data_IF_502709045871
#
_entry.id   IF_502709045871
#
_cell.length_a   1.000
_cell.length_b   1.000
_cell.length_c   1.000
_cell.angle_alpha   90.00
_cell.angle_beta   90.00
_cell.angle_gamma   90.00
#
_symmetry.space_group_name_H-M   'P 1'
#
loop_
_entity.id
_entity.type
_entity.pdbx_description
1 polymer ?
#
# COMPACT_ATOMS: atom_id res chain seq x y z
N UNK A 1 -19.67 8.55 -7.77
CA UNK A 1 -18.52 8.44 -7.75
C UNK A 1 -17.62 8.17 -7.04
N UNK A 2 -16.72 6.88 -6.51
CA UNK A 2 -15.83 6.94 -5.96
C UNK A 2 -14.78 7.74 -5.63
N UNK A 3 -13.89 8.24 -4.94
CA UNK A 3 -12.96 9.16 -4.78
C UNK A 3 -12.02 8.84 -5.61
N UNK A 4 -11.29 7.60 -5.84
CA UNK A 4 -10.34 6.78 -6.50
C UNK A 4 -11.01 7.16 -7.92
N UNK A 5 -11.93 6.83 -8.53
CA UNK A 5 -12.04 6.88 -9.81
C UNK A 5 -12.49 8.59 -10.63
N UNK A 6 -12.56 9.03 -9.70
CA UNK A 6 -12.75 10.75 -9.54
C UNK A 6 -11.43 11.57 -9.79
N UNK A 7 -10.80 10.73 -9.19
CA UNK A 7 -9.28 11.52 -8.76
C UNK A 7 -8.31 11.12 -10.18
N UNK A 8 -8.59 9.88 -10.65
CA UNK A 8 -7.79 9.48 -11.75
C UNK A 8 -8.51 10.05 -12.72
N UNK A 9 -9.99 10.36 -12.98
CA UNK A 9 -10.79 10.75 -13.93
C UNK A 9 -10.15 9.90 -15.33
N UNK A 10 -9.76 10.07 -16.46
CA UNK A 10 -9.78 9.27 -17.89
C UNK A 10 -8.17 8.41 -17.60
N UNK A 11 -7.43 8.69 -16.67
CA UNK A 11 -6.47 7.99 -16.23
C UNK A 11 -6.90 6.80 -15.74
N UNK A 12 -8.42 6.55 -15.18
CA UNK A 12 -8.79 5.16 -14.52
C UNK A 12 -9.19 4.12 -16.02
N UNK A 13 -9.21 4.56 -16.95
CA UNK A 13 -9.04 3.54 -18.26
C UNK A 13 -8.03 2.47 -17.86
N UNK A 14 -6.71 3.07 -17.29
CA UNK A 14 -5.34 2.56 -17.54
C UNK A 14 -5.25 1.77 -16.74
N UNK A 15 -5.85 1.70 -15.92
CA UNK A 15 -5.87 0.39 -14.89
C UNK A 15 -6.24 -0.63 -15.25
N UNK A 16 -6.01 -2.23 -14.94
CA UNK A 16 -6.67 -3.38 -15.31
C UNK A 16 -8.02 -3.10 -15.07
N UNK A 17 -8.79 -3.69 -15.67
CA UNK A 17 -10.85 -4.10 -15.51
C UNK A 17 -11.03 -4.34 -14.07
N UNK A 18 -9.71 -5.84 -13.61
CA UNK A 18 -10.03 -5.88 -12.14
C UNK A 18 -9.79 -4.92 -11.46
N UNK A 19 -8.77 -4.11 -11.32
CA UNK A 19 -8.11 -3.02 -10.45
C UNK A 19 -9.74 -1.80 -10.27
N UNK A 20 -9.72 -1.69 -11.58
CA UNK A 20 -11.16 -0.83 -11.78
C UNK A 20 -12.05 -1.21 -11.01
N UNK A 21 -12.63 -2.40 -11.36
CA UNK A 21 -13.51 -3.40 -10.73
C UNK A 21 -13.40 -2.71 -8.91
N UNK A 22 -12.34 -3.65 -8.42
CA UNK A 22 -11.66 -3.54 -7.02
C UNK A 22 -11.96 -2.21 -6.45
N UNK A 23 -11.87 -1.08 -7.16
CA UNK A 23 -12.00 0.47 -6.16
C UNK A 23 -13.82 1.21 -7.00
N UNK A 24 -14.16 0.36 -7.34
CA UNK A 24 -15.60 1.09 -7.64
C UNK A 24 -16.39 0.03 -6.59
N UNK A 25 -16.26 -1.22 -6.57
CA UNK A 25 -16.84 -2.03 -5.35
C UNK A 25 -16.45 -2.53 -4.04
N UNK A 26 -15.46 -1.78 -3.99
CA UNK A 26 -14.86 -2.45 -2.92
C UNK A 26 -14.10 -4.17 -3.25
N UNK A 27 -13.57 -4.46 -1.75
CA UNK A 27 -13.84 -5.70 -1.72
C UNK A 27 -12.43 -6.32 -1.11
N UNK A 28 -12.67 -7.78 -0.68
CA UNK A 28 -11.56 -8.48 0.20
C UNK A 28 -10.52 -9.34 -0.40
N UNK A 29 -9.66 -9.23 0.08
CA UNK A 29 -8.05 -9.99 -0.89
C UNK A 29 -7.65 -10.71 0.47
N UNK A 30 -7.37 -11.72 -0.05
CA UNK A 30 -6.60 -12.71 0.96
C UNK A 30 -5.59 -13.65 0.10
N UNK A 31 -4.65 -13.68 0.76
CA UNK A 31 -3.43 -14.86 0.23
C UNK A 31 -2.23 -14.78 1.05
N UNK A 32 -1.20 -16.12 0.87
CA UNK A 32 -0.15 -15.96 1.72
C UNK A 32 1.37 -14.76 1.09
N UNK A 33 1.87 -14.64 2.00
CA UNK A 33 2.57 -13.77 1.69
C UNK A 33 4.31 -13.88 2.19
N UNK A 34 5.02 -13.68 1.31
CA UNK A 34 6.58 -13.83 1.89
C UNK A 34 7.23 -12.25 2.56
N UNK A 35 7.63 -12.78 3.34
CA UNK A 35 8.00 -11.25 4.38
C UNK A 35 9.44 -11.61 4.36
N UNK A 36 10.55 -10.68 4.28
CA UNK A 36 11.99 -10.59 4.27
C UNK A 36 12.52 -9.13 4.99
N UNK A 37 13.18 -9.16 5.99
CA UNK A 37 14.09 -8.25 6.39
C UNK A 37 15.35 -7.82 6.40
N UNK A 38 15.90 -6.85 6.54
CA UNK A 38 17.20 -6.46 6.31
C UNK A 38 18.11 -7.23 7.53
N UNK A 39 19.47 -6.79 7.36
CA UNK A 39 20.61 -7.23 8.19
C UNK A 39 20.70 -6.61 9.01
N UNK A 40 21.54 -6.63 10.47
CA UNK A 40 21.64 -6.16 11.23
C UNK A 40 21.54 -4.46 11.68
N UNK A 41 21.98 -3.31 11.52
CA UNK A 41 21.04 -2.21 11.99
C UNK A 41 19.98 -2.11 10.98
N UNK A 42 20.02 -2.40 9.70
CA UNK A 42 18.51 -1.98 8.85
C UNK A 42 17.85 -3.77 9.24
N UNK A 43 17.76 -4.55 9.77
CA UNK A 43 17.39 -5.48 10.09
C UNK A 43 16.15 -5.11 11.24
N UNK A 44 17.13 -4.57 12.23
CA UNK A 44 16.50 -4.15 13.62
C UNK A 44 15.48 -3.20 13.48
N UNK A 45 15.95 -2.09 12.54
CA UNK A 45 15.04 -0.79 12.52
C UNK A 45 13.87 -1.24 11.50
N UNK A 46 13.94 -1.99 10.93
CA UNK A 46 12.74 -2.74 9.87
C UNK A 46 12.13 -3.29 10.65
N UNK A 47 12.51 -4.61 11.52
CA UNK A 47 11.97 -5.18 12.42
C UNK A 47 10.57 -4.09 13.30
N UNK A 48 11.42 -3.46 13.70
CA UNK A 48 10.28 -2.03 14.84
C UNK A 48 9.41 -1.11 13.82
N UNK A 49 9.68 -0.89 12.24
CA UNK A 49 8.60 -0.48 11.53
C UNK A 49 7.96 -1.11 11.05
N UNK A 50 8.61 -2.66 10.42
CA UNK A 50 7.00 -3.47 10.12
C UNK A 50 6.15 -3.81 11.34
N UNK A 51 6.81 -3.79 12.22
CA UNK A 51 5.77 -4.04 13.59
C UNK A 51 4.40 -3.19 13.74
N UNK A 52 5.06 -1.83 13.55
CA UNK A 52 4.04 -0.32 13.54
C UNK A 52 3.19 -0.52 12.43
N UNK A 53 3.43 -1.39 11.23
CA UNK A 53 2.74 -1.77 9.95
C UNK A 53 1.97 -2.86 10.14
N UNK A 54 1.96 -3.46 11.64
CA UNK A 54 1.37 -4.86 11.35
C UNK A 54 1.92 -5.81 10.90
N UNK A 55 3.04 -6.31 10.63
CA UNK A 55 3.70 -6.88 10.08
C UNK A 55 4.31 -7.94 11.57
N UNK A 56 4.45 -9.11 11.56
CA UNK A 56 4.47 -10.56 12.28
C UNK A 56 6.27 -10.30 12.17
N UNK A 57 6.60 -9.66 13.60
CA UNK A 57 8.12 -9.86 13.92
C UNK A 57 8.62 -10.94 13.26
N UNK A 58 9.73 -10.77 12.76
CA UNK A 58 10.49 -12.11 12.69
C UNK A 58 9.87 -13.77 12.08
N UNK A 59 9.00 -13.64 10.92
CA UNK A 59 8.47 -14.46 10.82
C UNK A 59 8.93 -14.12 8.80
N UNK A 60 8.76 -14.84 8.20
CA UNK A 60 9.13 -15.13 6.46
C UNK A 60 8.32 -15.37 5.33
N UNK A 61 6.71 -15.30 6.44
CA UNK A 61 5.72 -16.01 5.42
C UNK A 61 4.94 -15.62 6.63
N UNK A 62 3.47 -15.01 5.91
CA UNK A 62 2.30 -14.04 6.51
C UNK A 62 1.11 -14.54 5.99
N UNK A 63 -0.28 -14.47 6.15
CA UNK A 63 -1.44 -15.05 5.35
C UNK A 63 -1.89 -12.93 5.81
N UNK A 64 -2.22 -12.45 4.45
CA UNK A 64 -2.71 -11.43 4.85
C UNK A 64 -3.80 -11.15 3.41
N UNK A 65 -4.82 -10.05 4.87
CA UNK A 65 -6.93 -10.21 4.29
C UNK A 65 -6.22 -8.60 4.01
N UNK A 66 -6.58 -7.72 2.78
CA UNK A 66 -6.48 -7.12 2.76
C UNK A 66 -8.30 -6.49 2.10
N UNK A 67 -8.67 -5.13 3.08
CA UNK A 67 -10.57 -4.97 2.50
C UNK A 67 -9.95 -3.06 2.22
N UNK A 68 -10.41 -3.47 0.86
CA UNK A 68 -10.32 -2.19 0.11
C UNK A 68 -11.93 -1.64 0.18
N UNK A 69 -12.24 0.19 0.31
CA UNK A 69 -13.28 0.41 0.15
C UNK A 69 -12.75 1.94 -0.35
N UNK A 70 -14.02 2.65 -0.95
CA UNK A 70 -13.81 3.84 -1.22
C UNK A 70 -15.38 4.42 -1.22
N UNK A 71 -15.38 5.84 -0.37
CA UNK A 71 -16.42 6.75 -0.50
C UNK A 71 -16.07 7.42 -1.65
N UNK A 72 -16.82 8.32 -1.29
CA UNK A 72 -16.73 9.82 -2.47
C UNK A 72 -15.90 10.44 -2.05
N UNK A 73 -14.83 10.69 -1.04
CA UNK A 73 -13.99 11.51 -0.58
C UNK A 73 -12.44 11.23 0.08
N UNK A 74 -12.72 9.81 0.32
CA UNK A 74 -11.70 8.86 0.71
C UNK A 74 -11.69 7.52 0.34
N UNK A 75 -10.09 7.10 0.29
CA UNK A 75 -9.63 5.63 0.06
C UNK A 75 -9.70 5.04 1.19
N UNK A 76 -9.99 3.85 1.80
CA UNK A 76 -9.91 2.66 3.44
C UNK A 76 -9.35 1.83 2.55
N UNK A 77 -7.75 1.39 3.31
CA UNK A 77 -7.27 0.39 3.28
C UNK A 77 -7.02 -0.34 4.89
N UNK A 78 -7.87 -1.59 5.05
CA UNK A 78 -7.71 -2.39 6.14
C UNK A 78 -6.75 -3.42 5.81
N UNK A 79 -5.82 -3.76 6.65
CA UNK A 79 -4.83 -4.44 6.25
C UNK A 79 -5.08 -5.87 7.82
N UNK A 80 -4.49 -7.23 7.47
CA UNK A 80 -4.78 -7.79 8.73
C UNK A 80 -3.63 -9.09 8.23
N UNK A 81 -2.47 -8.75 9.23
CA UNK A 81 -1.50 -10.20 9.54
C UNK A 81 -1.52 -11.02 9.96
N UNK A 82 -1.90 -12.30 9.39
CA UNK A 82 -2.40 -13.59 10.58
C UNK A 82 -3.76 -13.06 11.48
N UNK A 83 -4.07 -13.18 12.26
CA UNK A 83 -4.50 -12.79 12.98
C UNK A 83 -4.41 -11.97 14.05
N UNK A 84 -3.16 -10.72 13.83
CA UNK A 84 -3.05 -9.72 14.59
C UNK A 84 -4.17 -8.62 14.70
N UNK A 85 -4.16 -7.66 15.13
CA UNK A 85 -5.19 -6.43 15.49
C UNK A 85 -4.95 -5.58 13.78
N UNK A 86 -5.84 -5.26 13.49
CA UNK A 86 -6.00 -4.56 12.03
C UNK A 86 -5.69 -2.95 12.12
N UNK A 87 -4.98 -3.23 10.87
CA UNK A 87 -4.46 -1.85 10.69
C UNK A 87 -5.47 -1.25 9.52
N UNK A 88 -5.57 -0.03 10.08
CA UNK A 88 -6.51 0.89 9.34
C UNK A 88 -5.48 1.92 8.60
N UNK A 89 -6.08 2.05 7.15
CA UNK A 89 -5.16 3.20 6.36
C UNK A 89 -5.93 4.13 5.63
N UNK A 90 -5.84 5.43 5.93
CA UNK A 90 -7.17 6.30 5.12
C UNK A 90 -6.53 7.38 4.20
N UNK A 91 -6.58 7.36 2.94
CA UNK A 91 -6.32 8.56 2.01
C UNK A 91 -6.61 9.21 1.99
N UNK A 92 -6.59 10.67 1.78
CA UNK A 92 -7.09 11.38 1.26
C UNK A 92 -6.78 12.15 -0.16
N UNK A 93 -8.09 12.41 -1.22
CA UNK A 93 -6.93 13.02 -2.34
C UNK A 93 -6.62 13.80 -2.17
N UNK A 94 -5.92 14.49 -2.70
CA UNK A 94 -5.20 16.24 -3.32
C UNK A 94 -5.21 15.65 -4.78
N UNK A 95 -5.77 17.02 -5.26
CA UNK A 95 -5.22 17.10 -6.90
C UNK A 95 -6.04 16.23 -8.07
N UNK A 96 -5.62 15.83 -9.17
CA UNK A 96 -6.07 14.71 -9.84
C UNK A 96 -5.16 13.98 -10.55
N UNK A 97 -5.05 13.25 -10.88
CA UNK A 97 -3.79 12.30 -11.60
C UNK A 97 -3.48 12.76 -12.88
N UNK A 98 -2.28 12.94 -13.46
CA UNK A 98 -1.35 12.11 -13.10
C UNK A 98 -0.50 13.15 -12.07
N UNK A 99 -0.45 14.45 -11.24
CA UNK A 99 0.05 15.25 -11.22
C UNK A 99 -0.10 15.69 -9.18
N UNK A 100 -1.79 15.15 -9.05
CA UNK A 100 -2.28 14.86 -7.37
C UNK A 100 -1.29 14.32 -6.66
N UNK A 101 -2.20 13.84 -5.87
CA UNK A 101 -1.12 12.44 -4.88
C UNK A 101 -2.88 12.13 -3.57
N UNK A 102 -2.25 11.02 -3.08
CA UNK A 102 -2.93 10.97 -1.91
C UNK A 102 -2.75 11.14 -0.33
N UNK A 103 -3.02 11.37 0.43
CA UNK A 103 -2.21 11.85 1.69
C UNK A 103 -2.79 10.92 2.99
N UNK A 104 -1.79 10.52 3.41
CA UNK A 104 -2.18 9.33 4.44
C UNK A 104 -1.73 10.04 6.10
N UNK A 105 -2.20 9.97 6.81
CA UNK A 105 -1.89 10.12 7.88
C UNK A 105 -1.36 9.14 9.47
N UNK A 106 -0.42 8.80 9.38
CA UNK A 106 -0.16 8.39 10.59
C UNK A 106 0.54 8.69 11.83
N UNK A 107 -0.19 8.91 12.60
CA UNK A 107 0.17 9.57 14.13
C UNK A 107 0.69 11.03 13.26
N UNK A 108 2.35 11.47 13.76
CA UNK A 108 2.57 12.57 13.51
C UNK A 108 3.67 12.67 11.89
N UNK A 109 3.26 11.91 11.15
CA UNK A 109 3.81 11.64 10.45
C UNK A 109 2.46 12.05 9.10
N UNK A 110 2.95 12.90 8.15
CA UNK A 110 2.00 12.97 7.13
C UNK A 110 2.74 12.54 5.77
N UNK A 111 2.00 11.60 4.69
CA UNK A 111 2.36 11.24 3.79
C UNK A 111 1.48 11.33 2.42
N UNK A 112 2.59 12.19 1.51
CA UNK A 112 1.71 12.30 0.57
C UNK A 112 2.77 10.79 -0.78
N UNK A 113 1.34 10.54 -1.47
CA UNK A 113 1.57 9.20 -1.93
C UNK A 113 1.34 9.28 -4.03
N UNK A 114 1.43 9.78 -4.37
CA UNK A 114 1.63 9.73 -6.19
C UNK A 114 1.12 8.22 -6.76
N UNK A 115 0.15 8.40 -7.63
CA UNK A 115 0.09 6.91 -8.25
C UNK A 115 0.51 7.16 -9.85
N UNK A 116 1.23 5.63 -9.74
CA UNK A 116 1.63 5.71 -11.73
C UNK A 116 1.02 4.47 -12.24
N UNK A 117 0.53 4.56 -13.08
CA UNK A 117 0.42 2.65 -13.81
C UNK A 117 0.86 2.65 -14.83
N UNK A 118 1.16 1.34 -14.60
CA UNK A 118 2.16 0.60 -15.33
C UNK A 118 1.83 -0.77 -15.50
N UNK A 119 1.48 -0.91 -16.87
CA UNK A 119 1.26 -2.21 -17.35
C UNK A 119 -0.15 -2.51 -16.96
N UNK A 120 -0.83 -1.54 -17.10
CA UNK A 120 -2.39 -1.85 -15.82
C UNK A 120 -2.56 -1.75 -14.40
N UNK A 121 -1.16 -1.81 -13.96
CA UNK A 121 -1.11 -1.42 -12.48
C UNK A 121 -0.86 -0.69 -11.63
N UNK A 122 -1.16 -0.41 -10.22
CA UNK A 122 -1.23 0.17 -9.77
C UNK A 122 0.48 0.94 -8.56
N UNK A 123 0.99 1.53 -8.45
CA UNK A 123 2.21 1.74 -8.14
C UNK A 123 1.95 2.95 -7.20
N UNK A 124 2.36 2.95 -6.01
CA UNK A 124 2.57 3.98 -4.89
C UNK A 124 4.02 4.76 -5.10
N UNK A 125 4.22 5.96 -5.02
CA UNK A 125 5.12 6.80 -4.98
C UNK A 125 5.09 7.65 -4.04
N UNK A 126 5.97 7.51 -3.28
CA UNK A 126 6.17 8.63 -2.06
C UNK A 126 6.58 9.85 -2.93
N UNK A 127 5.92 11.16 -2.67
CA UNK A 127 6.24 12.31 -3.46
C UNK A 127 6.89 13.46 -1.91
N UNK A 128 6.26 13.48 -1.01
CA UNK A 128 6.39 14.42 0.19
C UNK A 128 6.15 13.31 1.48
N UNK A 129 6.73 13.99 2.87
CA UNK A 129 6.43 13.44 3.92
C UNK A 129 6.53 14.80 4.96
N UNK A 130 5.63 15.00 5.90
CA UNK A 130 5.59 15.72 7.09
C UNK A 130 5.82 15.11 8.24
N UNK A 131 6.20 15.47 9.06
CA UNK A 131 6.58 15.38 10.94
C UNK A 131 5.92 16.30 11.82
N UNK A 132 4.80 16.13 12.24
CA UNK A 132 4.31 17.39 13.08
C UNK A 132 4.21 18.90 11.90
N UNK A 133 3.88 18.57 10.72
CA UNK A 133 3.64 19.88 10.10
C UNK A 133 4.92 20.15 9.34
N UNK A 134 6.05 19.76 9.72
CA UNK A 134 7.12 20.56 9.25
C UNK A 134 7.90 19.44 8.10
N UNK A 135 8.56 19.93 6.72
CA UNK A 135 8.24 18.98 5.44
C UNK A 135 9.83 18.39 5.89
N UNK A 136 9.68 16.73 5.72
CA UNK A 136 10.83 16.49 5.99
C UNK A 136 12.02 15.99 4.83
N UNK A 137 12.87 15.75 4.61
CA UNK A 137 13.63 15.59 3.03
C UNK A 137 13.48 14.44 2.93
N UNK A 138 13.20 13.63 1.66
CA UNK A 138 12.87 12.08 1.30
C UNK A 138 14.01 11.48 1.20
N UNK A 139 15.32 11.96 1.59
CA UNK A 139 16.53 11.32 1.85
C UNK A 139 16.64 10.82 3.17
N UNK A 140 16.24 11.46 4.07
CA UNK A 140 15.67 10.59 5.08
C UNK A 140 15.03 10.29 5.68
N UNK A 141 14.51 9.46 4.63
CA UNK A 141 12.86 8.64 4.79
C UNK A 141 12.70 7.32 4.21
N UNK A 142 12.02 6.40 4.88
CA UNK A 142 12.48 5.50 3.93
C UNK A 142 11.54 5.50 2.59
N UNK A 143 12.21 4.87 1.41
CA UNK A 143 12.00 4.76 0.26
C UNK A 143 11.24 3.85 0.44
N UNK A 144 9.48 3.92 -0.01
CA UNK A 144 8.48 2.93 -0.29
C UNK A 144 8.56 2.63 -1.72
N UNK A 145 8.87 1.81 -2.21
CA UNK A 145 8.17 1.03 -3.38
C UNK A 145 7.30 -0.22 -3.17
N UNK A 146 5.54 0.36 -3.91
CA UNK A 146 4.85 -0.62 -3.74
C UNK A 146 3.81 -0.66 -4.72
N UNK A 147 3.47 -1.78 -5.21
CA UNK A 147 3.15 -2.01 -6.49
C UNK A 147 2.28 -3.33 -6.13
N UNK A 148 0.75 -3.29 -6.86
CA UNK A 148 -0.34 -4.38 -7.19
C UNK A 148 -0.28 -4.40 -8.79
N UNK A 149 -0.57 -5.79 -9.29
CA UNK A 149 -0.81 -5.96 -10.94
C UNK A 149 -1.64 -6.93 -10.74
N UNK A 150 -2.32 -6.82 -11.72
CA UNK A 150 -3.93 -7.88 -12.32
C UNK A 150 -2.41 -9.43 -12.19
N UNK A 151 -2.88 -11.00 -11.70
CA UNK A 151 -2.59 -11.82 -12.95
C UNK A 151 -3.29 -12.65 -13.70
N UNK A 152 -3.05 -12.83 -14.57
CA UNK A 152 -3.85 -13.64 -15.55
C UNK A 152 -4.47 -14.66 -14.56
N UNK A 153 -4.02 -15.54 -13.95
CA UNK A 153 -4.55 -16.40 -12.81
C UNK A 153 -5.91 -16.39 -11.75
N UNK A 154 -6.81 -15.36 -11.96
CA UNK A 154 -7.44 -14.89 -11.23
C UNK A 154 -6.73 -14.69 -9.85
N UNK A 155 -5.65 -13.56 -9.63
CA UNK A 155 -5.56 -12.94 -8.17
C UNK A 155 -4.71 -11.60 -9.11
N UNK A 156 -4.44 -11.15 -7.28
CA UNK A 156 -3.32 -9.64 -8.02
C UNK A 156 -1.83 -9.86 -7.76
N UNK A 157 -0.74 -9.95 -7.88
CA UNK A 157 0.53 -9.88 -7.19
C UNK A 157 0.28 -8.19 -6.94
N UNK A 158 1.64 -8.47 -5.61
CA UNK A 158 1.56 -7.29 -5.07
C UNK A 158 3.41 -7.19 -5.12
N UNK A 159 3.48 -6.69 -4.68
CA UNK A 159 4.90 -6.14 -4.06
C UNK A 159 5.45 -4.69 -2.91
N UNK A 160 5.79 -4.96 -1.85
CA UNK A 160 5.87 -3.65 -1.19
C UNK A 160 7.58 -3.79 -0.67
N UNK A 161 8.07 -3.27 -0.96
CA UNK A 161 9.55 -2.89 -0.46
C UNK A 161 9.91 -1.48 0.23
N UNK A 162 10.28 -1.68 1.61
CA UNK A 162 10.78 -0.43 2.33
C UNK A 162 12.12 -0.51 2.35
N UNK A 163 13.17 0.48 1.76
CA UNK A 163 14.45 0.76 1.50
C UNK A 163 15.07 1.86 2.98
N UNK A 164 15.83 1.81 3.28
CA UNK A 164 16.35 3.38 3.96
C UNK A 164 17.78 3.22 3.14
N UNK A 165 18.00 4.94 2.74
CA UNK A 165 19.19 5.12 2.38
C UNK A 165 20.15 4.93 3.01
N UNK A 166 21.28 4.25 2.42
CA UNK A 166 22.58 3.84 3.53
C UNK A 166 22.31 2.40 4.20
N UNK A 167 21.24 2.31 4.23
CA UNK A 167 20.93 1.19 5.06
C UNK A 167 20.42 0.17 4.67
N UNK A 168 19.98 -0.06 3.26
CA UNK A 168 19.58 -0.65 2.43
C UNK A 168 18.33 -1.06 2.41
N UNK A 169 18.47 -2.77 2.70
CA UNK A 169 16.38 -3.34 2.66
C UNK A 169 15.94 -3.35 4.34
N UNK A 170 15.20 -2.43 4.68
CA UNK A 170 14.74 -2.33 6.06
C UNK A 170 13.31 -3.83 6.14
N UNK A 171 12.72 -4.02 5.14
CA UNK A 171 11.88 -5.07 5.15
C UNK A 171 11.06 -5.25 3.89
N UNK A 172 10.75 -6.32 3.30
CA UNK A 172 9.40 -6.27 1.94
C UNK A 172 8.66 -7.30 1.85
N UNK A 173 7.84 -7.46 1.72
CA UNK A 173 6.85 -8.44 1.62
C UNK A 173 6.00 -8.27 0.17
N UNK A 174 5.82 -9.96 -0.02
CA UNK A 174 5.12 -9.26 -1.56
C UNK A 174 4.15 -11.02 -1.31
N UNK A 175 3.15 -10.95 -2.51
CA UNK A 175 2.50 -12.44 -2.50
C UNK A 175 1.33 -12.22 -3.95
N UNK A 176 0.68 -13.30 -3.67
CA UNK A 176 -0.58 -13.57 -4.59
C UNK A 176 -2.09 -13.25 -3.61
N UNK A 177 -2.67 -12.50 -3.91
CA UNK A 177 -3.94 -12.10 -3.18
C UNK A 177 -4.97 -12.06 -4.25
N UNK A 178 -6.03 -13.26 -3.55
CA UNK A 178 -7.29 -13.86 -4.45
C UNK A 178 -8.36 -12.94 -3.71
N UNK A 179 -9.58 -12.53 -4.37
CA UNK A 179 -10.67 -11.82 -4.14
C UNK A 179 -11.60 -12.99 -3.20
N UNK A 180 -11.46 -12.86 -2.05
CA UNK A 180 -12.37 -13.51 -0.99
C UNK A 180 -13.65 -13.96 -1.86
N UNK A 181 -14.43 -14.81 -1.95
CA UNK A 181 -15.91 -14.98 -2.13
C UNK A 181 -16.14 -15.22 -0.50
N UNK A 182 -16.99 -14.19 -0.46
CA UNK A 182 -17.98 -14.47 0.97
C UNK A 182 -18.69 -15.82 0.72
N UNK A 183 -18.35 -16.72 1.38
CA UNK A 183 -19.51 -17.84 1.31
C UNK A 183 -20.26 -17.62 2.20
N UNK A 184 -21.85 -16.95 1.72
CA UNK A 184 -22.91 -16.62 2.72
C UNK A 184 -23.26 -18.37 3.05
#
# INVERSE_FOLDING_TARGET
>A
MHAVERWFADGFQRLHPRLRELHRHGGELEGLIRIEYGRAAAGWLGRRIARRMGLPPGRDTARLRVRIASDADVLHWHRVFDDADEMPSTFVPVGGWPSGYWRETLGPMQLALAVETKDGGWQWRLCAAWWNGMRVPLALLPRVAAGKRSDPGEGYVFDVRVTLPGLGLLFAYSGRLKSRSLTH
#
